data_IF_783463925506
#
_entry.id   IF_783463925506
#
_cell.length_a   1.000
_cell.length_b   1.000
_cell.length_c   1.000
_cell.angle_alpha   90.00
_cell.angle_beta   90.00
_cell.angle_gamma   90.00
#
_symmetry.space_group_name_H-M   'P 1'
#
loop_
_entity.id
_entity.type
_entity.pdbx_description
1 polymer ?
#
# COMPACT_ATOMS: atom_id res chain seq x y z
N UNK A 1 -30.19 25.88 -36.19
CA UNK A 1 -31.19 24.91 -35.39
C UNK A 1 -30.87 23.66 -35.87
N UNK A 2 -30.05 22.70 -35.51
CA UNK A 2 -29.55 21.54 -35.67
C UNK A 2 -30.18 20.33 -35.41
N UNK A 3 -30.73 19.57 -36.14
CA UNK A 3 -31.57 18.65 -35.71
C UNK A 3 -31.10 17.35 -35.36
N UNK A 4 -31.29 16.76 -33.90
CA UNK A 4 -30.25 15.66 -33.64
C UNK A 4 -32.08 14.36 -34.02
N UNK A 5 -31.59 13.14 -34.35
CA UNK A 5 -32.07 12.05 -34.76
C UNK A 5 -32.01 11.10 -33.27
N UNK A 6 -33.71 10.44 -33.20
CA UNK A 6 -34.20 10.11 -32.24
C UNK A 6 -33.50 8.43 -32.31
N UNK A 7 -33.45 7.58 -30.97
CA UNK A 7 -33.17 6.12 -31.27
C UNK A 7 -34.04 5.67 -31.49
N UNK A 8 -33.84 4.17 -32.36
CA UNK A 8 -35.03 3.16 -32.85
C UNK A 8 -34.78 1.86 -32.70
N UNK A 9 -34.83 1.11 -31.50
CA UNK A 9 -35.71 -0.37 -31.32
C UNK A 9 -34.51 -1.15 -31.63
N UNK A 10 -34.61 -1.60 -30.32
CA UNK A 10 -34.96 -3.13 -30.65
C UNK A 10 -33.70 -4.86 -29.99
N UNK A 11 -34.04 -4.83 -29.00
CA UNK A 11 -33.72 -5.90 -28.07
C UNK A 11 -35.47 -6.99 -27.31
N UNK A 12 -35.07 -8.13 -28.01
CA UNK A 12 -36.06 -8.71 -27.80
C UNK A 12 -35.67 -9.83 -26.53
N UNK A 13 -35.80 -9.97 -25.36
CA UNK A 13 -35.15 -11.05 -24.19
C UNK A 13 -35.76 -12.35 -24.86
N UNK A 14 -34.87 -13.27 -24.54
CA UNK A 14 -34.82 -14.92 -25.22
C UNK A 14 -34.11 -15.73 -23.49
N UNK A 15 -34.88 -16.65 -23.34
CA UNK A 15 -34.81 -17.98 -22.47
C UNK A 15 -35.32 -17.47 -20.98
N UNK A 16 -36.26 -17.89 -20.98
CA UNK A 16 -36.95 -18.97 -19.49
C UNK A 16 -35.81 -20.16 -19.63
N UNK A 17 -34.82 -20.13 -18.02
CA UNK A 17 -34.82 -21.48 -17.33
C UNK A 17 -35.09 -21.63 -15.96
N UNK A 18 -36.40 -21.91 -16.13
CA UNK A 18 -36.60 -22.40 -14.48
C UNK A 18 -36.22 -24.09 -14.23
N UNK A 19 -35.15 -24.04 -13.22
CA UNK A 19 -35.14 -24.99 -12.65
C UNK A 19 -34.67 -25.04 -11.28
N UNK A 20 -35.67 -25.28 -9.74
CA UNK A 20 -36.13 -26.42 -9.35
C UNK A 20 -35.79 -27.02 -8.73
N UNK A 21 -34.98 -27.31 -7.30
CA UNK A 21 -34.91 -28.13 -6.74
C UNK A 21 -34.55 -27.95 -5.52
N UNK A 22 -35.01 -27.77 -4.25
CA UNK A 22 -34.63 -28.44 -3.26
C UNK A 22 -33.51 -28.59 -2.61
N UNK A 23 -32.93 -28.08 -1.68
CA UNK A 23 -32.09 -28.46 -0.55
C UNK A 23 -32.49 -29.72 0.10
N UNK A 24 -31.49 -29.78 0.75
CA UNK A 24 -31.59 -30.37 2.18
C UNK A 24 -30.41 -30.31 3.26
N UNK A 25 -30.85 -29.70 4.07
CA UNK A 25 -29.45 -29.82 5.89
C UNK A 25 -30.53 -31.25 6.55
N UNK A 26 -30.14 -31.58 7.33
CA UNK A 26 -29.56 -30.77 8.58
C UNK A 26 -28.34 -31.68 9.76
N UNK A 27 -27.73 -30.63 9.80
CA UNK A 27 -27.33 -31.37 11.30
C UNK A 27 -26.82 -32.87 11.87
N UNK A 28 -25.51 -33.35 12.03
CA UNK A 28 -25.46 -34.04 13.28
C UNK A 28 -23.98 -34.52 13.78
N UNK A 29 -23.44 -33.98 14.55
CA UNK A 29 -22.18 -34.49 15.12
C UNK A 29 -21.47 -33.49 16.16
N UNK A 30 -22.09 -32.96 17.27
CA UNK A 30 -21.42 -32.72 18.66
C UNK A 30 -20.45 -33.59 19.39
N UNK A 31 -18.96 -33.17 19.03
CA UNK A 31 -18.24 -33.69 19.96
C UNK A 31 -17.44 -32.84 21.05
N UNK A 32 -17.71 -33.66 22.36
CA UNK A 32 -17.38 -33.05 23.47
C UNK A 32 -15.72 -32.58 23.09
N UNK A 33 -15.57 -31.68 24.08
CA UNK A 33 -14.00 -30.85 24.37
C UNK A 33 -13.32 -32.06 25.76
N UNK A 34 -12.10 -32.72 25.17
CA UNK A 34 -11.66 -33.77 26.05
C UNK A 34 -10.65 -32.03 26.68
N UNK A 35 -10.37 -31.98 28.14
CA UNK A 35 -9.89 -31.21 29.03
C UNK A 35 -8.35 -31.67 29.29
N UNK A 36 -7.76 -30.96 28.74
CA UNK A 36 -5.85 -31.47 29.05
C UNK A 36 -5.37 -29.78 29.46
N UNK A 37 -5.25 -29.77 30.90
CA UNK A 37 -4.81 -29.21 31.68
C UNK A 37 -3.02 -28.37 31.28
N UNK A 38 -3.08 -27.36 30.92
CA UNK A 38 -1.89 -26.51 30.63
C UNK A 38 -1.43 -26.24 31.74
N UNK A 39 -0.42 -27.02 32.28
CA UNK A 39 0.54 -26.42 33.23
C UNK A 39 1.14 -25.01 33.63
N UNK A 40 1.02 -24.63 34.10
CA UNK A 40 2.17 -23.30 34.68
C UNK A 40 3.44 -23.47 34.63
N UNK A 41 4.23 -22.66 33.37
CA UNK A 41 5.76 -23.11 33.73
C UNK A 41 5.85 -20.82 33.86
N UNK A 42 6.30 -20.56 34.77
CA UNK A 42 7.21 -19.60 35.13
C UNK A 42 8.63 -19.78 34.95
N UNK A 43 9.27 -19.38 33.55
CA UNK A 43 10.83 -19.70 33.69
C UNK A 43 11.49 -17.94 33.29
N UNK A 44 12.28 -17.75 34.11
CA UNK A 44 13.41 -16.88 34.04
C UNK A 44 13.85 -16.08 33.12
N UNK A 45 13.76 -14.23 33.32
CA UNK A 45 14.18 -13.45 32.98
C UNK A 45 15.92 -13.76 32.84
N UNK A 46 16.60 -14.25 31.56
CA UNK A 46 17.85 -13.99 31.27
C UNK A 46 18.54 -12.79 30.70
N UNK A 47 19.16 -12.05 31.95
CA UNK A 47 20.03 -11.45 31.02
C UNK A 47 21.14 -12.03 31.24
N UNK A 48 22.06 -11.98 30.07
CA UNK A 48 23.36 -12.24 29.75
C UNK A 48 23.66 -12.56 28.10
N UNK A 49 24.52 -11.79 27.41
CA UNK A 49 25.69 -11.50 27.19
C UNK A 49 26.00 -10.40 26.31
N UNK A 50 27.17 -9.73 26.69
CA UNK A 50 27.70 -8.82 25.62
C UNK A 50 28.71 -9.67 24.54
N UNK A 51 28.64 -9.40 23.59
CA UNK A 51 29.72 -10.36 22.32
C UNK A 51 29.33 -9.62 20.78
N UNK A 52 30.34 -9.01 20.28
CA UNK A 52 30.37 -7.79 19.24
C UNK A 52 29.66 -8.61 17.72
N UNK A 53 28.36 -9.18 17.96
CA UNK A 53 27.59 -9.44 16.91
C UNK A 53 26.55 -8.31 16.37
N UNK A 54 26.66 -7.15 15.51
CA UNK A 54 25.93 -6.09 15.00
C UNK A 54 24.58 -6.86 15.40
N UNK A 55 23.54 -6.63 16.48
CA UNK A 55 22.48 -7.26 16.14
C UNK A 55 21.88 -6.72 14.86
N UNK A 56 20.91 -7.67 14.54
CA UNK A 56 19.95 -7.47 13.14
C UNK A 56 18.93 -6.73 13.99
N UNK A 57 18.57 -5.02 13.69
CA UNK A 57 17.32 -4.75 14.12
C UNK A 57 16.08 -5.26 14.33
N UNK A 58 15.40 -5.24 14.80
CA UNK A 58 14.13 -5.54 15.49
C UNK A 58 13.40 -4.99 14.18
N UNK A 59 13.14 -5.28 12.86
CA UNK A 59 12.13 -4.67 12.67
C UNK A 59 10.99 -3.51 12.82
N UNK A 60 9.71 -4.31 13.40
CA UNK A 60 9.08 -3.22 14.01
C UNK A 60 9.70 -2.39 14.56
N UNK A 61 10.83 -2.47 15.89
CA UNK A 61 11.41 -1.64 16.57
C UNK A 61 11.63 -0.19 15.18
N UNK A 62 12.38 -0.70 14.56
CA UNK A 62 13.13 0.14 13.50
C UNK A 62 11.77 0.87 12.51
N UNK A 63 10.86 0.21 12.18
CA UNK A 63 9.39 1.14 11.26
C UNK A 63 8.79 1.64 12.79
N UNK A 64 8.94 1.68 13.77
CA UNK A 64 8.06 2.65 15.01
C UNK A 64 9.12 3.88 14.94
N UNK A 65 10.44 3.15 14.88
CA UNK A 65 11.37 4.34 15.06
C UNK A 65 11.56 5.49 14.02
N UNK A 66 10.81 5.28 13.02
CA UNK A 66 11.11 5.79 11.18
C UNK A 66 9.65 6.54 11.66
N UNK A 67 8.34 5.99 12.13
CA UNK A 67 6.89 6.45 12.25
C UNK A 67 7.26 7.53 13.51
N UNK A 68 8.09 7.59 14.44
CA UNK A 68 8.35 8.83 15.18
C UNK A 68 9.13 9.96 14.75
N UNK A 69 10.01 9.80 13.89
CA UNK A 69 10.18 10.55 12.89
C UNK A 69 9.60 11.10 12.15
N UNK A 70 8.72 10.85 11.65
CA UNK A 70 7.83 11.11 10.40
C UNK A 70 7.29 12.11 11.51
N UNK A 71 6.28 11.55 12.26
CA UNK A 71 5.89 12.09 13.15
C UNK A 71 6.43 13.69 14.49
N UNK A 72 6.93 13.33 14.51
CA UNK A 72 8.34 14.49 14.87
C UNK A 72 8.45 15.72 14.06
N UNK A 73 8.55 15.16 12.80
CA UNK A 73 8.79 16.71 12.09
C UNK A 73 7.67 16.67 11.16
N UNK A 74 6.57 16.62 11.46
CA UNK A 74 4.86 17.23 10.86
C UNK A 74 4.86 18.54 10.78
N UNK A 75 5.47 19.35 11.91
CA UNK A 75 5.09 20.99 11.82
C UNK A 75 5.85 21.45 10.87
N UNK A 76 7.53 21.18 10.90
CA UNK A 76 8.21 21.20 9.61
C UNK A 76 8.01 21.00 8.10
N UNK A 77 7.44 19.74 8.10
CA UNK A 77 6.94 19.55 6.62
C UNK A 77 5.17 20.15 6.01
N UNK A 78 4.71 20.68 7.23
CA UNK A 78 3.47 21.48 7.50
C UNK A 78 3.59 22.79 7.01
N UNK A 79 5.02 23.65 7.37
CA UNK A 79 5.44 24.94 6.79
C UNK A 79 5.64 24.83 5.68
N UNK A 80 6.65 23.54 5.13
CA UNK A 80 7.16 23.33 3.90
C UNK A 80 5.72 23.15 2.53
N UNK A 81 5.21 23.18 3.38
CA UNK A 81 3.72 22.61 1.99
C UNK A 81 3.69 23.45 0.78
N UNK A 82 3.45 24.46 1.16
CA UNK A 82 3.31 25.30 -0.33
C UNK A 82 4.89 25.92 -0.97
N UNK A 83 6.07 25.58 -0.63
CA UNK A 83 7.31 25.47 -1.45
C UNK A 83 7.11 24.91 -2.33
N UNK A 84 6.32 25.15 -3.80
CA UNK A 84 6.59 24.11 -4.66
C UNK A 84 6.97 24.44 -6.11
N UNK A 85 7.49 23.83 -6.62
CA UNK A 85 8.61 23.66 -7.61
C UNK A 85 8.09 22.67 -8.50
N UNK A 86 8.38 22.55 -10.02
CA UNK A 86 7.67 21.95 -10.96
C UNK A 86 8.51 20.65 -11.61
N UNK A 87 8.30 19.76 -11.45
CA UNK A 87 9.38 18.71 -12.72
C UNK A 87 9.07 18.78 -13.59
N UNK A 88 10.22 18.42 -14.70
CA UNK A 88 9.95 18.48 -16.23
C UNK A 88 8.48 17.95 -16.50
N UNK A 89 7.96 16.70 -16.21
CA UNK A 89 7.02 15.98 -16.55
C UNK A 89 5.28 16.59 -16.02
N UNK A 90 5.73 18.05 -15.53
CA UNK A 90 4.74 19.04 -14.60
C UNK A 90 4.06 18.14 -13.16
N UNK A 91 4.62 17.05 -12.88
CA UNK A 91 4.55 16.98 -11.46
C UNK A 91 4.77 17.68 -10.08
N UNK A 92 3.97 18.35 -9.44
CA UNK A 92 4.58 19.22 -8.15
C UNK A 92 5.58 18.22 -7.19
N UNK A 93 6.87 18.98 -6.67
CA UNK A 93 7.62 18.47 -5.85
C UNK A 93 7.33 19.93 -4.63
N UNK A 94 7.74 19.11 -3.44
CA UNK A 94 7.54 20.30 -2.44
C UNK A 94 9.16 20.55 -1.85
N UNK A 95 9.54 21.60 -0.63
CA UNK A 95 10.83 21.34 0.09
C UNK A 95 10.43 20.37 1.20
N UNK A 96 8.90 19.98 1.33
CA UNK A 96 8.60 19.09 2.19
C UNK A 96 9.00 17.57 1.64
N UNK A 97 8.68 17.12 0.51
CA UNK A 97 9.83 16.29 0.14
C UNK A 97 10.71 15.69 0.32
N UNK A 98 11.59 16.68 0.16
CA UNK A 98 13.11 16.82 0.02
C UNK A 98 13.73 16.78 1.72
N UNK A 99 12.92 17.21 2.35
CA UNK A 99 12.99 17.61 3.92
C UNK A 99 12.85 16.11 4.51
N UNK A 100 11.81 15.15 4.06
CA UNK A 100 11.38 14.43 4.81
C UNK A 100 12.14 13.25 4.29
N UNK A 101 12.14 13.46 3.10
CA UNK A 101 13.64 12.02 2.47
C UNK A 101 14.67 11.91 3.16
N UNK A 102 15.22 13.07 3.02
CA UNK A 102 16.40 13.44 4.13
C UNK A 102 16.57 12.97 5.91
N UNK A 103 15.34 13.29 6.31
CA UNK A 103 15.63 13.17 7.82
C UNK A 103 15.32 11.30 7.94
N UNK A 104 14.39 10.84 7.26
CA UNK A 104 14.40 9.31 7.18
C UNK A 104 15.55 8.72 6.80
N UNK A 105 15.96 9.09 5.90
CA UNK A 105 17.35 9.02 5.31
C UNK A 105 18.55 8.94 6.12
N UNK A 106 18.97 9.85 6.82
CA UNK A 106 19.82 9.78 8.17
C UNK A 106 19.69 9.23 8.97
N UNK A 107 18.32 9.09 9.17
CA UNK A 107 17.96 8.07 10.56
C UNK A 107 18.03 7.00 10.31
N UNK A 108 17.73 6.07 9.60
CA UNK A 108 17.89 4.70 9.04
C UNK A 108 19.73 4.83 8.60
N UNK A 109 20.13 5.07 7.86
CA UNK A 109 22.07 5.28 8.01
C UNK A 109 22.34 5.29 9.34
N UNK A 110 22.08 5.64 9.96
CA UNK A 110 23.12 5.59 11.95
C UNK A 110 22.56 4.37 12.33
N UNK A 111 21.64 3.28 11.53
CA UNK A 111 20.80 2.38 11.88
C UNK A 111 21.33 0.56 11.31
N UNK A 112 21.39 0.87 9.65
CA UNK A 112 21.25 0.30 8.64
C UNK A 112 23.02 0.51 8.25
N UNK A 113 24.25 0.29 8.38
CA UNK A 113 25.12 0.51 7.84
C UNK A 113 24.93 0.21 6.77
N UNK A 114 25.84 0.59 5.38
CA UNK A 114 25.78 0.45 4.19
C UNK A 114 24.39 0.57 3.63
N UNK A 115 23.10 1.33 3.94
CA UNK A 115 21.81 1.38 3.30
C UNK A 115 22.39 2.31 2.05
N UNK A 116 21.73 1.50 1.12
CA UNK A 116 21.39 1.79 0.13
C UNK A 116 19.75 2.62 -0.05
N UNK A 117 19.63 4.20 -0.46
CA UNK A 117 18.22 4.75 -0.20
C UNK A 117 17.58 4.18 -1.77
N UNK A 118 16.63 4.32 -2.67
CA UNK A 118 15.98 4.23 -3.80
C UNK A 118 14.65 5.30 -3.07
N UNK A 119 14.84 6.73 -3.31
CA UNK A 119 13.61 7.16 -2.76
C UNK A 119 13.05 8.48 -4.22
N UNK A 120 12.08 8.80 -4.05
CA UNK A 120 11.52 9.59 -5.51
C UNK A 120 12.63 10.56 -5.88
N UNK A 121 12.88 11.59 -4.78
CA UNK A 121 13.61 12.60 -5.01
C UNK A 121 14.79 12.45 -5.17
N UNK A 122 16.09 11.75 -4.89
CA UNK A 122 16.78 11.13 -5.58
C UNK A 122 17.37 10.17 -6.29
N UNK A 123 16.46 8.99 -6.90
CA UNK A 123 16.63 8.15 -7.72
C UNK A 123 17.34 8.95 -9.14
N UNK A 124 18.36 8.27 -9.27
CA UNK A 124 18.85 8.62 -10.83
C UNK A 124 19.15 7.42 -11.43
N UNK A 125 18.25 7.23 -12.87
CA UNK A 125 17.94 5.71 -13.67
C UNK A 125 19.60 5.45 -14.23
N UNK A 126 20.57 6.27 -13.76
CA UNK A 126 21.76 5.48 -14.50
C UNK A 126 22.63 4.70 -13.70
N UNK A 127 21.96 4.91 -12.24
CA UNK A 127 22.77 3.78 -10.98
C UNK A 127 21.88 2.22 -11.39
N UNK A 128 22.42 1.60 -12.13
CA UNK A 128 22.07 0.52 -12.61
C UNK A 128 22.01 -0.17 -10.98
N UNK A 129 20.78 -0.95 -10.76
CA UNK A 129 20.82 -1.76 -9.47
C UNK A 129 21.29 -3.33 -9.81
N UNK A 130 23.12 -2.91 -9.19
CA UNK A 130 23.35 -4.42 -9.97
C UNK A 130 22.70 -5.32 -8.68
N UNK A 131 23.02 -7.04 -8.44
CA UNK A 131 23.00 -7.53 -7.36
C UNK A 131 23.02 -7.04 -6.10
N UNK A 132 21.52 -6.51 -5.83
CA UNK A 132 21.23 -6.16 -4.23
C UNK A 132 22.27 -7.12 -3.17
N UNK A 133 22.81 -6.50 -2.55
CA UNK A 133 23.76 -7.32 -1.80
C UNK A 133 23.81 -5.93 -0.35
N UNK A 134 23.38 -6.26 0.76
CA UNK A 134 23.06 -5.39 2.11
C UNK A 134 21.23 -4.79 1.89
N UNK A 135 21.64 -3.75 2.64
CA UNK A 135 20.06 -2.53 3.09
C UNK A 135 19.96 -2.07 1.96
N UNK A 136 18.26 -2.04 1.65
CA UNK A 136 17.62 -1.26 0.71
C UNK A 136 16.48 -0.69 1.36
N UNK A 137 16.66 0.64 1.48
CA UNK A 137 15.10 1.35 1.65
C UNK A 137 15.00 2.01 0.46
N UNK A 138 13.48 1.39 0.27
CA UNK A 138 12.59 2.13 -0.72
C UNK A 138 11.52 2.72 -0.46
N UNK A 139 11.56 4.19 -0.49
CA UNK A 139 11.08 5.30 0.35
C UNK A 139 10.35 6.33 -0.63
N UNK A 140 8.70 6.58 -0.66
CA UNK A 140 8.27 7.63 -0.87
C UNK A 140 8.03 8.65 0.24
N UNK A 141 8.85 10.23 0.34
CA UNK A 141 8.31 10.77 1.64
C UNK A 141 7.16 11.20 1.34
N UNK A 142 6.46 11.51 0.20
CA UNK A 142 5.07 12.20 0.12
C UNK A 142 4.49 12.00 -1.12
N UNK A 143 4.06 10.25 -0.91
CA UNK A 143 3.17 10.09 -1.74
C UNK A 143 1.48 10.76 -2.56
N UNK A 144 1.22 11.42 -3.48
CA UNK A 144 0.09 12.29 -3.59
C UNK A 144 0.37 13.97 -3.01
N UNK A 145 1.59 14.10 -3.50
CA UNK A 145 2.20 15.59 -3.48
C UNK A 145 1.45 16.93 -4.22
N UNK A 146 0.49 16.51 -5.04
CA UNK A 146 -0.88 17.35 -5.40
C UNK A 146 -1.63 17.35 -4.38
N UNK A 147 -1.99 16.64 -3.86
CA UNK A 147 -2.99 16.71 -2.78
C UNK A 147 -2.51 17.33 -1.56
N UNK A 148 -0.95 16.94 -1.57
CA UNK A 148 -0.49 18.00 -0.29
C UNK A 148 -0.36 19.16 -0.30
N UNK A 149 -0.09 19.61 -1.43
CA UNK A 149 0.29 21.15 -1.41
C UNK A 149 -0.87 21.53 -2.12
N UNK A 150 -2.03 21.26 -2.57
CA UNK A 150 -3.39 21.44 -2.46
C UNK A 150 -4.37 21.28 -1.10
N UNK A 151 -3.38 20.96 0.37
CA UNK A 151 -4.16 21.08 1.07
C UNK A 151 -4.90 19.90 1.58
N UNK A 152 -5.14 19.13 0.74
CA UNK A 152 -6.39 18.05 1.24
C UNK A 152 -5.09 16.96 2.07
N UNK A 153 -6.04 15.96 3.15
CA UNK A 153 -5.55 15.21 3.86
C UNK A 153 -5.15 13.75 3.08
N UNK A 154 -5.67 13.59 1.97
CA UNK A 154 -5.12 12.41 1.32
C UNK A 154 -3.98 11.87 0.90
N UNK A 155 -3.18 11.97 1.27
CA UNK A 155 -1.55 11.73 1.07
C UNK A 155 -1.17 11.10 1.97
N UNK A 156 0.19 10.28 1.80
CA UNK A 156 0.87 9.31 2.99
C UNK A 156 2.09 9.18 2.21
N UNK A 157 3.19 8.47 3.42
CA UNK A 157 4.65 7.65 2.87
C UNK A 157 4.20 6.52 2.90
N UNK A 158 5.56 6.37 2.18
CA UNK A 158 5.53 4.91 1.80
C UNK A 158 7.37 4.18 2.33
N UNK A 159 7.19 3.02 3.07
CA UNK A 159 8.92 3.03 3.70
C UNK A 159 8.67 1.51 2.92
N UNK A 160 9.64 1.03 2.59
CA UNK A 160 9.79 -0.39 2.54
C UNK A 160 11.17 -1.04 2.90
N UNK A 161 11.31 -1.96 3.57
CA UNK A 161 12.93 -2.16 4.19
C UNK A 161 13.20 -3.77 3.23
N UNK A 162 14.54 -3.55 2.58
CA UNK A 162 14.72 -5.10 1.91
C UNK A 162 16.56 -5.33 2.27
N UNK A 163 17.00 -6.80 2.32
CA UNK A 163 17.94 -6.78 2.45
C UNK A 163 18.26 -7.97 1.68
N UNK A 164 19.50 -7.90 -0.04
CA UNK A 164 18.75 -8.15 -0.73
C UNK A 164 17.44 -8.30 -1.29
N UNK A 165 17.15 -9.71 -2.07
CA UNK A 165 16.28 -10.09 -2.47
C UNK A 165 14.61 -10.49 -1.30
N UNK A 166 15.61 -10.41 0.13
CA UNK A 166 14.34 -10.80 0.91
C UNK A 166 13.77 -9.29 1.73
N UNK A 167 12.27 -9.27 1.31
CA UNK A 167 11.48 -8.15 2.27
C UNK A 167 11.85 -8.16 3.94
N UNK A 168 12.32 -7.31 4.49
CA UNK A 168 12.62 -7.25 6.03
C UNK A 168 11.04 -6.73 6.56
N UNK A 169 10.78 -5.78 5.96
CA UNK A 169 9.22 -5.09 6.42
C UNK A 169 9.13 -3.69 5.68
N UNK A 170 7.70 -2.77 5.70
CA UNK A 170 7.17 -2.11 5.59
C UNK A 170 6.53 -1.14 6.54
N UNK A 171 6.31 0.04 6.17
CA UNK A 171 5.85 0.90 6.82
C UNK A 171 4.66 1.54 5.78
N UNK A 172 3.33 2.06 5.56
CA UNK A 172 2.89 2.86 5.10
C UNK A 172 2.09 3.76 6.48
N UNK A 173 2.03 5.80 6.06
CA UNK A 173 1.61 6.08 7.16
C UNK A 173 0.72 7.30 6.00
N UNK A 174 -0.44 7.69 6.76
CA UNK A 174 -1.38 8.53 6.48
C UNK A 174 -1.46 9.94 7.54
N UNK A 175 0.04 10.69 7.65
CA UNK A 175 0.28 11.32 8.38
C UNK A 175 -0.49 12.43 9.20
N UNK A 176 -1.31 13.12 8.48
CA UNK A 176 -2.45 14.05 8.77
C UNK A 176 -3.84 13.49 9.34
N UNK A 177 -3.89 12.45 9.13
CA UNK A 177 -5.08 11.29 9.43
C UNK A 177 -4.71 10.13 10.61
N UNK A 178 -3.58 10.45 10.89
CA UNK A 178 -2.64 9.98 12.20
C UNK A 178 -3.15 8.30 12.06
N UNK A 179 -3.30 7.72 11.12
CA UNK A 179 -3.04 6.25 10.85
C UNK A 179 -1.55 5.76 10.18
N UNK A 180 -1.25 4.67 10.17
CA UNK A 180 -0.27 3.74 10.07
C UNK A 180 -0.33 2.72 9.61
N UNK A 181 0.56 1.63 9.16
CA UNK A 181 0.41 0.65 8.73
C UNK A 181 1.82 0.03 8.96
N UNK A 182 2.19 -1.06 9.78
CA UNK A 182 3.55 -1.57 9.95
C UNK A 182 3.27 -3.26 9.66
N UNK A 183 4.29 -3.95 9.16
CA UNK A 183 4.35 -5.61 8.74
C UNK A 183 4.41 -6.22 10.18
N UNK A 184 3.72 -6.98 10.50
CA UNK A 184 3.56 -7.33 11.54
C UNK A 184 2.41 -7.02 12.65
N UNK A 185 2.04 -6.10 12.40
CA UNK A 185 0.98 -5.17 13.65
C UNK A 185 -0.11 -6.08 12.93
N UNK A 186 -1.16 -5.95 13.86
CA UNK A 186 -2.38 -5.72 13.62
C UNK A 186 -3.28 -4.89 13.15
N UNK A 187 -4.07 -4.96 11.89
CA UNK A 187 -4.83 -3.85 11.13
C UNK A 187 -6.24 -4.20 11.01
N UNK A 188 -7.38 -3.00 11.84
CA UNK A 188 -8.45 -3.11 11.97
C UNK A 188 -9.16 -3.00 10.41
N UNK A 189 -10.05 -4.53 10.10
CA UNK A 189 -10.66 -4.85 8.74
C UNK A 189 -12.00 -4.25 9.34
N UNK A 190 -12.41 -3.35 7.81
CA UNK A 190 -13.60 -3.05 7.53
C UNK A 190 -14.05 -3.94 6.25
N UNK A 191 -15.18 -3.53 5.66
CA UNK A 191 -15.61 -4.35 4.47
C UNK A 191 -16.63 -3.19 3.43
N UNK A 192 -16.10 -2.94 2.33
CA UNK A 192 -16.94 -2.06 1.23
C UNK A 192 -16.45 -2.81 0.07
N UNK A 193 -17.82 -2.09 -0.35
CA UNK A 193 -17.75 -2.82 -2.03
C UNK A 193 -16.85 -1.07 -3.14
N UNK A 194 -16.65 -0.52 -2.44
CA UNK A 194 -15.62 0.98 -3.28
C UNK A 194 -14.42 0.06 -3.88
N UNK A 195 -14.82 0.82 -5.13
CA UNK A 195 -13.33 0.82 -6.28
C UNK A 195 -12.88 1.47 -6.07
N UNK A 196 -11.33 1.93 -5.65
CA UNK A 196 -10.45 2.92 -5.82
C UNK A 196 -9.74 2.97 -6.84
N UNK A 197 -9.59 4.32 -7.26
CA UNK A 197 -8.71 4.84 -8.32
C UNK A 197 -7.37 5.49 -7.99
N UNK A 198 -6.25 5.74 -8.80
CA UNK A 198 -5.30 6.55 -8.53
C UNK A 198 -5.25 7.53 -9.19
N UNK A 199 -4.24 9.06 -8.87
CA UNK A 199 -4.15 10.29 -9.50
C UNK A 199 -3.75 9.98 -11.32
N UNK A 200 -4.68 10.42 -11.80
CA UNK A 200 -4.71 10.95 -13.46
C UNK A 200 -5.23 10.43 -14.23
N UNK A 201 -5.87 11.13 -14.80
CA UNK A 201 -7.17 10.90 -15.44
C UNK A 201 -6.75 10.11 -16.33
N UNK A 202 -6.84 8.47 -16.95
CA UNK A 202 -6.57 7.52 -17.95
C UNK A 202 -7.83 7.03 -18.35
N UNK A 203 -7.99 7.10 -19.60
CA UNK A 203 -9.30 6.53 -20.00
C UNK A 203 -9.82 4.91 -19.56
N UNK A 204 -8.75 4.34 -19.19
CA UNK A 204 -9.23 3.14 -18.81
C UNK A 204 -9.87 3.48 -17.19
N UNK A 205 -9.93 4.04 -16.58
CA UNK A 205 -10.30 4.61 -15.47
C UNK A 205 -11.70 4.80 -15.73
N UNK A 206 -12.20 5.75 -16.53
CA UNK A 206 -13.36 5.97 -17.23
C UNK A 206 -14.25 5.06 -17.13
N UNK A 207 -13.36 4.31 -18.12
CA UNK A 207 -14.27 2.56 -18.24
C UNK A 207 -14.80 2.04 -16.72
N UNK A 208 -13.57 1.93 -16.17
CA UNK A 208 -13.74 1.54 -14.90
C UNK A 208 -14.38 1.75 -13.77
N UNK A 209 -14.66 3.28 -13.66
CA UNK A 209 -15.06 3.42 -12.83
C UNK A 209 -16.85 3.25 -13.10
N UNK A 210 -16.97 3.21 -14.80
CA UNK A 210 -18.73 2.85 -15.30
C UNK A 210 -18.95 1.53 -14.86
N UNK A 211 -18.10 0.76 -14.24
CA UNK A 211 -18.12 -0.77 -14.15
C UNK A 211 -18.33 -1.42 -12.58
N UNK A 212 -17.46 -0.56 -11.89
CA UNK A 212 -16.90 -0.53 -10.51
C UNK A 212 -18.32 -0.03 -9.66
N UNK A 213 -19.32 0.08 -10.46
CA UNK A 213 -20.81 0.38 -9.32
C UNK A 213 -20.50 1.56 -8.48
N UNK A 214 -19.31 1.04 -7.54
CA UNK A 214 -19.29 2.78 -6.24
C UNK A 214 -17.49 2.78 -6.67
N UNK A 215 -16.89 4.23 -7.29
CA UNK A 215 -15.60 4.23 -7.34
C UNK A 215 -15.21 5.74 -6.74
N UNK A 216 -14.10 5.93 -6.65
CA UNK A 216 -13.61 7.26 -6.03
C UNK A 216 -12.27 7.34 -6.80
N UNK A 217 -11.77 8.30 -7.33
CA UNK A 217 -10.63 8.95 -7.47
C UNK A 217 -9.61 9.71 -6.34
N UNK A 218 -8.83 9.17 -5.24
CA UNK A 218 -8.87 9.74 -4.50
C UNK A 218 -7.44 10.53 -4.94
N UNK A 219 -6.24 10.08 -5.98
CA UNK A 219 -5.17 11.07 -5.97
C UNK A 219 -3.46 10.70 -5.22
N UNK A 220 -3.85 9.25 -4.64
CA UNK A 220 -2.65 9.28 -3.17
C UNK A 220 -2.68 8.05 -3.74
N UNK A 221 -1.23 6.84 -4.34
CA UNK A 221 -1.32 5.43 -4.25
C UNK A 221 -1.62 4.55 -2.89
N UNK A 222 -0.56 5.21 -2.28
CA UNK A 222 -0.08 4.76 -0.56
C UNK A 222 -1.73 5.02 -0.04
N UNK A 223 -2.73 5.77 -0.06
CA UNK A 223 -3.88 6.01 0.42
C UNK A 223 -5.17 4.96 0.26
N UNK A 224 -4.62 4.92 -0.96
CA UNK A 224 -5.67 3.47 -1.59
C UNK A 224 -4.85 1.73 -1.14
N UNK A 225 -4.04 1.93 -0.98
CA UNK A 225 -3.36 0.53 -0.86
C UNK A 225 -3.96 0.70 0.88
N UNK A 226 -3.60 1.35 1.72
CA UNK A 226 -3.88 1.32 3.05
C UNK A 226 -5.71 1.12 3.11
N UNK A 227 -5.99 1.78 2.55
CA UNK A 227 -7.96 1.50 2.83
C UNK A 227 -8.15 0.25 1.67
N UNK A 228 -7.27 -0.12 0.87
CA UNK A 228 -7.60 -1.50 0.28
C UNK A 228 -6.90 -3.10 0.91
N UNK A 229 -5.80 -2.68 1.52
CA UNK A 229 -5.28 -3.77 2.36
C UNK A 229 -6.60 -3.91 3.77
N UNK A 230 -7.10 -2.49 4.23
CA UNK A 230 -8.21 -3.04 5.10
C UNK A 230 -9.31 -3.77 4.86
N UNK A 231 -9.49 -3.48 3.77
CA UNK A 231 -11.02 -3.90 2.60
C UNK A 231 -12.13 -2.61 2.98
N UNK A 232 -11.36 -1.02 3.34
CA UNK A 232 -12.27 -0.03 2.98
C UNK A 232 -12.60 0.29 2.02
N UNK A 233 -11.78 0.11 0.73
CA UNK A 233 -11.90 -0.28 -0.85
C UNK A 233 -12.29 -1.88 -0.78
N UNK A 234 -13.09 -2.48 -1.43
CA UNK A 234 -12.91 -3.97 -2.37
C UNK A 234 -11.91 -4.23 -3.14
N UNK A 235 -11.65 -3.77 -3.76
CA UNK A 235 -10.32 -2.49 -5.23
C UNK A 235 -9.98 -1.80 -5.16
N UNK A 236 -8.51 -1.83 -5.58
CA UNK A 236 -7.85 -0.41 -6.05
C UNK A 236 -6.98 -0.94 -7.44
N UNK A 237 -7.44 -0.19 -8.18
CA UNK A 237 -6.69 -0.17 -9.69
C UNK A 237 -5.86 0.80 -9.71
N UNK A 238 -4.48 1.26 -10.60
CA UNK A 238 -3.72 1.64 -11.03
C UNK A 238 -3.11 1.58 -12.69
N UNK A 239 -4.02 1.86 -13.22
CA UNK A 239 -3.92 1.67 -15.04
C UNK A 239 -2.29 2.44 -15.90
N UNK A 240 -2.52 3.85 -15.13
CA UNK A 240 -1.23 4.18 -15.81
C UNK A 240 -0.02 3.85 -15.09
N UNK A 241 -0.07 2.67 -13.67
CA UNK A 241 1.24 2.57 -13.11
C UNK A 241 1.92 3.56 -12.17
N UNK A 242 2.22 2.97 -11.41
CA UNK A 242 3.50 3.63 -10.33
C UNK A 242 4.61 3.10 -10.26
N UNK A 243 5.59 3.77 -9.40
CA UNK A 243 7.30 3.97 -9.30
C UNK A 243 7.19 2.34 -8.14
N UNK A 244 8.47 1.79 -7.94
CA UNK A 244 8.52 1.00 -6.60
C UNK A 244 8.61 1.42 -5.54
N UNK A 245 8.58 3.13 -5.46
CA UNK A 245 8.55 3.73 -3.77
C UNK A 245 6.95 4.24 -3.57
N UNK A 246 6.49 4.39 -4.83
CA UNK A 246 5.00 4.33 -4.21
C UNK A 246 3.90 3.12 -4.48
N UNK A 247 4.68 1.98 -4.57
CA UNK A 247 4.08 0.37 -4.55
C UNK A 247 4.52 -0.40 -3.07
N UNK A 248 6.48 -0.77 -3.59
CA UNK A 248 5.97 -2.05 -2.80
C UNK A 248 5.82 -2.27 -1.49
N UNK A 249 6.07 -0.53 -0.88
CA UNK A 249 5.32 -0.91 0.68
C UNK A 249 4.29 -1.21 1.19
N UNK A 250 3.11 -1.00 0.38
CA UNK A 250 1.88 -1.19 0.33
C UNK A 250 1.53 -2.51 -0.44
N UNK A 251 2.10 -3.04 -1.50
CA UNK A 251 2.03 -4.32 -2.37
C UNK A 251 2.15 -5.20 -1.01
N UNK A 252 3.58 -5.08 -0.19
CA UNK A 252 3.85 -6.25 0.95
C UNK A 252 3.41 -6.49 2.07
N UNK A 253 2.29 -5.19 2.71
CA UNK A 253 1.50 -5.16 3.43
C UNK A 253 -0.03 -5.90 2.80
N UNK A 254 -0.28 -5.40 1.76
CA UNK A 254 -1.91 -5.98 1.18
C UNK A 254 -2.17 -7.45 1.15
N UNK A 255 0.06 -7.68 0.65
CA UNK A 255 -0.18 -9.56 0.74
C UNK A 255 -0.22 -10.22 1.76
N UNK A 256 0.74 -9.63 2.72
CA UNK A 256 0.62 -9.96 4.12
C UNK A 256 -0.75 -10.35 4.63
N UNK A 257 -1.40 -9.23 4.12
CA UNK A 257 -3.06 -9.49 4.83
C UNK A 257 -3.87 -9.64 4.18
N UNK A 258 -3.37 -10.52 3.36
CA UNK A 258 -4.48 -11.71 2.08
C UNK A 258 -4.94 -10.93 0.83
N UNK A 259 -5.00 -9.84 0.66
CA UNK A 259 -5.22 -9.63 -0.41
C UNK A 259 -4.82 -10.05 -2.10
N UNK A 260 -5.27 -9.85 -2.86
CA UNK A 260 -5.21 -10.76 -4.16
C UNK A 260 -4.64 -9.59 -5.24
N UNK A 261 -3.37 -9.88 -5.59
CA UNK A 261 -2.67 -8.44 -5.97
C UNK A 261 -2.06 -9.06 -7.48
N UNK A 262 -2.07 -8.22 -8.97
CA UNK A 262 -1.62 -8.54 -10.23
C UNK A 262 -0.70 -7.24 -10.09
N UNK A 263 0.46 -7.78 -10.58
CA UNK A 263 1.42 -6.95 -11.34
C UNK A 263 1.48 -6.51 -12.53
N UNK A 264 1.01 -5.72 -13.38
CA UNK A 264 1.19 -5.73 -14.94
C UNK A 264 0.24 -7.50 -15.46
N UNK A 265 -1.08 -7.99 -14.89
CA UNK A 265 -1.54 -9.09 -15.06
C UNK A 265 -1.33 -9.80 -14.26
N UNK A 266 0.02 -10.16 -13.47
CA UNK A 266 0.12 -10.87 -13.54
C UNK A 266 0.34 -10.81 -11.59
N UNK A 267 0.18 -12.39 -11.28
CA UNK A 267 0.00 -12.10 -9.44
C UNK A 267 1.35 -12.11 -9.14
N UNK A 268 1.41 -10.97 -7.89
CA UNK A 268 2.42 -10.75 -7.69
C UNK A 268 2.72 -11.95 -6.58
N UNK A 269 3.98 -12.56 -6.59
CA UNK A 269 5.06 -13.24 -5.48
C UNK A 269 5.18 -12.59 -4.29
N UNK A 270 5.76 -11.27 -4.45
CA UNK A 270 6.55 -10.75 -3.03
C UNK A 270 7.86 -10.47 -3.81
N UNK A 271 8.28 -10.29 -4.75
CA UNK A 271 9.87 -9.63 -5.28
C UNK A 271 9.80 -8.50 -5.07
N UNK A 272 10.84 -7.98 -5.37
CA UNK A 272 11.20 -6.82 -4.97
C UNK A 272 10.70 -6.27 -6.59
N UNK A 273 10.85 -4.74 -6.63
CA UNK A 273 9.81 -4.10 -8.33
C UNK A 273 11.45 -3.40 -8.69
N UNK A 274 11.48 -2.90 -9.43
CA UNK A 274 12.56 -2.65 -9.97
C UNK A 274 12.31 -1.14 -10.54
N UNK A 275 13.36 -0.10 -10.03
CA UNK A 275 12.88 1.62 -9.63
C UNK A 275 12.70 1.85 -10.92
N UNK A 276 13.20 1.74 -11.93
CA UNK A 276 13.57 2.67 -12.85
C UNK A 276 12.06 2.35 -14.62
N UNK A 277 11.04 1.75 -13.88
CA UNK A 277 9.93 1.25 -14.70
C UNK A 277 8.72 1.79 -13.59
N UNK A 278 7.71 1.64 -14.42
CA UNK A 278 5.98 1.89 -13.66
C UNK A 278 5.83 0.49 -13.83
N UNK A 279 4.61 0.42 -12.73
CA UNK A 279 3.87 -0.76 -12.45
C UNK A 279 2.77 -0.64 -13.28
N UNK A 280 1.59 -1.27 -13.50
CA UNK A 280 -0.22 -1.22 -13.48
C UNK A 280 -0.52 -2.20 -12.22
N UNK A 281 -1.13 -2.02 -11.13
CA UNK A 281 -1.71 -2.93 -9.88
C UNK A 281 -2.99 -2.82 -10.26
N UNK A 282 -3.35 -3.90 -10.26
CA UNK A 282 -4.95 -4.52 -9.74
C UNK A 282 -5.24 -4.90 -8.11
N UNK A 283 -5.18 -4.31 -7.11
CA UNK A 283 -5.62 -5.27 -5.87
C UNK A 283 -7.47 -5.41 -5.36
N UNK A 284 -7.37 -6.89 -4.79
CA UNK A 284 -8.48 -7.17 -4.33
C UNK A 284 -8.51 -7.49 -3.12
N UNK A 285 -9.10 -7.01 -2.16
CA UNK A 285 -9.70 -7.92 -0.52
C UNK A 285 -10.47 -9.17 -0.88
N UNK A 286 -9.76 -10.21 -0.01
CA UNK A 286 -10.31 -11.44 -0.65
C UNK A 286 -11.92 -11.93 0.24
N UNK A 287 -11.69 -10.59 1.00
CA UNK A 287 -12.81 -9.95 2.25
C UNK A 287 -14.30 -9.19 1.02
N UNK A 288 -14.36 -9.89 0.11
CA UNK A 288 -15.89 -9.04 -0.26
C UNK A 288 -16.68 -10.05 -0.27
N UNK A 289 -17.34 -9.07 0.59
CA UNK A 289 -19.21 -10.09 1.33
C UNK A 289 -19.90 -9.22 0.38
N UNK A 290 -20.06 -8.37 -0.36
CA UNK A 290 -21.40 -7.63 -0.67
C UNK A 290 -21.96 -8.46 -2.33
N UNK A 291 -23.49 -9.06 -1.66
CA UNK A 291 -23.76 -9.92 -2.92
C UNK A 291 -24.46 -8.87 -3.48
N UNK A 292 -24.35 -7.99 -4.20
CA UNK A 292 -24.83 -7.03 -5.40
C UNK A 292 -24.39 -5.66 -5.56
#
# INVERSE_FOLDING_TARGET
MVRLPSPSRGFRPAGDFGCGASRPSPEALLGRPSQRRARTARCLRSRTRIGGRRMIPDISSLLDGVRSVVEGCMPAVEQRRFDIRWKADGSPVTEADVFLERRITEWLSERLPQLTLIGEETFVESASCGPRQGWVAVLDPIDGTENFCSGLKEWGVSLSIWNGADHAGSLLMLPELGDHMITGRPIRRVRSRITGFSSSIHPAIISGIADAGEARIFGCAVYNMFNVTRGALSRFVNPKGARAWDLLAGLMLARENGCDILIDGNEFDGSFLEPDRRYRIDIRHRYDFHPG
#
